data_IF_438450626509
#
_entry.id   IF_438450626509
#
_cell.length_a   1.000
_cell.length_b   1.000
_cell.length_c   1.000
_cell.angle_alpha   90.00
_cell.angle_beta   90.00
_cell.angle_gamma   90.00
#
_symmetry.space_group_name_H-M   'P 1'
#
loop_
_entity.id
_entity.type
_entity.pdbx_description
1 polymer ?
#
# COMPACT_ATOMS: atom_id res chain seq x y z
N UNK A 1 6.28 -1.86 -7.42
CA UNK A 1 5.91 -1.72 -5.40
C UNK A 1 7.12 -1.88 -5.25
N UNK A 2 7.45 -1.31 -3.53
CA UNK A 2 8.61 -2.16 -2.61
C UNK A 2 7.57 -1.73 -1.08
N UNK A 3 7.82 -2.67 -0.41
CA UNK A 3 7.57 -2.81 0.96
C UNK A 3 8.63 -3.30 2.11
N UNK A 4 9.11 -2.03 2.62
CA UNK A 4 10.52 -2.09 3.39
C UNK A 4 10.12 -1.82 5.13
N UNK A 5 10.96 -2.10 5.46
CA UNK A 5 10.98 -1.86 7.26
C UNK A 5 9.59 -2.37 8.06
N UNK A 6 9.28 -3.19 7.52
CA UNK A 6 7.89 -3.59 8.32
C UNK A 6 7.92 -4.21 9.52
N UNK A 7 7.38 -3.57 10.43
CA UNK A 7 7.18 -3.78 11.42
C UNK A 7 5.56 -4.05 12.59
N UNK A 8 5.51 -4.80 13.20
CA UNK A 8 4.01 -5.07 14.03
C UNK A 8 4.11 -5.72 15.32
N UNK A 9 3.57 -4.80 16.44
CA UNK A 9 3.58 -4.12 17.30
C UNK A 9 1.75 -4.56 18.34
N UNK A 10 1.96 -4.91 19.71
CA UNK A 10 0.44 -4.68 20.13
C UNK A 10 -0.32 -5.81 20.40
N UNK A 11 0.03 -7.07 20.08
CA UNK A 11 -0.46 -8.21 20.31
C UNK A 11 -0.70 -8.20 21.56
N UNK A 12 -0.25 -8.21 22.56
CA UNK A 12 0.19 -8.29 24.33
C UNK A 12 -1.37 -7.57 24.82
N UNK A 13 -1.40 -6.27 24.52
CA UNK A 13 -2.22 -5.16 24.84
C UNK A 13 -3.84 -5.98 24.43
N UNK A 14 -3.59 -5.56 23.03
CA UNK A 14 -4.86 -5.95 22.33
C UNK A 14 -5.48 -7.29 22.99
N UNK A 15 -4.50 -8.52 22.86
CA UNK A 15 -5.27 -9.81 23.65
C UNK A 15 -5.71 -9.87 25.22
N UNK A 16 -4.68 -9.06 26.19
CA UNK A 16 -5.20 -8.96 27.05
C UNK A 16 -6.31 -7.86 27.27
N UNK A 17 -6.78 -6.85 26.16
CA UNK A 17 -7.51 -5.80 25.90
C UNK A 17 -8.98 -6.62 25.62
N UNK A 18 -9.26 -7.49 25.11
CA UNK A 18 -9.89 -8.31 24.53
C UNK A 18 -10.94 -9.11 25.66
N UNK A 19 -10.03 -9.62 26.52
CA UNK A 19 -10.28 -10.42 27.91
C UNK A 19 -11.34 -9.32 29.12
N UNK A 20 -10.84 -8.23 28.41
CA UNK A 20 -11.78 -7.40 30.04
C UNK A 20 -13.26 -6.85 30.20
N UNK A 21 -14.23 -7.24 28.86
CA UNK A 21 -15.69 -7.35 29.00
C UNK A 21 -16.15 -8.20 30.08
N UNK A 22 -15.41 -9.28 30.12
CA UNK A 22 -15.70 -10.96 30.88
C UNK A 22 -15.25 -11.04 32.07
N UNK A 23 -13.97 -10.02 32.47
CA UNK A 23 -12.81 -10.18 33.55
C UNK A 23 -12.43 -11.71 33.16
N UNK A 24 -11.89 -12.24 32.17
CA UNK A 24 -11.46 -13.52 31.57
C UNK A 24 -10.20 -13.49 31.52
N UNK A 25 -9.35 -13.05 31.94
CA UNK A 25 -7.67 -13.26 32.04
C UNK A 25 -7.45 -14.37 32.68
N UNK A 26 -7.57 -14.72 33.18
CA UNK A 26 -7.00 -16.24 33.52
C UNK A 26 -7.68 -17.51 32.99
N UNK A 27 -8.16 -17.06 32.00
CA UNK A 27 -8.66 -18.15 30.65
C UNK A 27 -7.91 -17.69 28.86
N UNK A 28 -6.74 -17.00 29.59
CA UNK A 28 -5.94 -16.42 28.61
C UNK A 28 -4.13 -17.18 28.56
N UNK A 29 -4.25 -18.10 27.57
CA UNK A 29 -3.23 -19.07 27.13
C UNK A 29 -2.43 -18.68 26.24
N UNK A 30 -1.89 -16.82 25.65
CA UNK A 30 -1.13 -16.55 25.32
C UNK A 30 0.30 -16.36 25.82
N UNK A 31 1.24 -16.68 24.95
CA UNK A 31 2.84 -16.34 26.25
C UNK A 31 3.97 -16.00 25.12
N UNK A 32 5.31 -15.70 25.70
CA UNK A 32 6.19 -15.28 25.49
C UNK A 32 7.41 -16.71 25.31
N UNK A 33 7.54 -17.12 23.92
CA UNK A 33 8.54 -17.75 23.75
C UNK A 33 9.77 -17.82 24.23
N UNK A 34 11.12 -18.99 23.89
CA UNK A 34 12.02 -18.84 24.10
C UNK A 34 12.79 -17.58 23.83
N UNK A 35 12.55 -17.19 22.47
CA UNK A 35 13.04 -16.38 21.92
C UNK A 35 12.60 -14.99 22.12
N UNK A 36 11.49 -14.87 22.69
CA UNK A 36 11.14 -13.66 23.74
C UNK A 36 9.88 -13.10 22.53
N UNK A 37 9.39 -13.61 21.64
CA UNK A 37 8.16 -13.60 20.65
C UNK A 37 7.32 -14.11 21.38
N UNK A 38 6.16 -13.11 21.40
CA UNK A 38 4.90 -13.03 21.79
C UNK A 38 3.70 -14.04 20.73
N UNK A 39 2.93 -15.32 21.64
CA UNK A 39 2.81 -15.91 20.95
C UNK A 39 1.08 -16.12 21.34
N UNK A 40 0.19 -16.25 20.32
CA UNK A 40 -1.52 -16.14 20.33
C UNK A 40 -1.87 -17.59 20.92
N UNK A 41 -2.40 -18.00 21.60
CA UNK A 41 -2.64 -18.81 22.31
C UNK A 41 -3.97 -19.94 22.07
N UNK A 42 -4.45 -20.84 21.76
CA UNK A 42 -6.03 -21.20 21.20
C UNK A 42 -6.54 -20.44 21.42
N UNK A 43 -6.93 -20.32 22.72
CA UNK A 43 -8.04 -20.02 23.39
C UNK A 43 -8.69 -18.36 23.17
N UNK A 44 -7.33 -17.55 23.03
CA UNK A 44 -6.94 -16.43 22.70
C UNK A 44 -7.27 -15.85 21.02
N UNK A 45 -7.17 -16.66 20.67
CA UNK A 45 -7.15 -16.65 19.18
C UNK A 45 -8.58 -17.04 18.46
N UNK A 46 -9.31 -18.24 19.47
CA UNK A 46 -10.62 -18.63 18.82
C UNK A 46 -11.41 -17.60 19.47
N UNK A 47 -11.21 -16.30 20.75
CA UNK A 47 -12.20 -15.95 21.18
C UNK A 47 -11.79 -14.69 20.01
N UNK A 48 -11.01 -13.90 19.60
CA UNK A 48 -10.28 -13.09 18.77
C UNK A 48 -11.18 -13.46 17.16
N UNK A 49 -11.18 -14.07 16.72
CA UNK A 49 -11.87 -14.48 15.71
C UNK A 49 -13.53 -15.04 15.93
N UNK A 50 -13.86 -14.95 17.12
CA UNK A 50 -15.29 -14.85 17.49
C UNK A 50 -15.55 -13.68 17.34
N UNK A 51 -14.82 -12.58 18.38
CA UNK A 51 -15.02 -11.19 18.09
C UNK A 51 -14.66 -10.27 16.86
N UNK A 52 -14.23 -10.89 16.35
CA UNK A 52 -14.24 -10.50 14.34
C UNK A 52 -15.84 -10.85 13.58
N UNK A 53 -15.90 -12.21 13.59
CA UNK A 53 -17.25 -12.50 12.95
C UNK A 53 -18.48 -11.26 13.79
N UNK A 54 -18.12 -11.17 14.60
CA UNK A 54 -18.73 -10.52 15.52
C UNK A 54 -19.42 -8.67 15.08
N UNK A 55 -18.60 -8.49 14.72
CA UNK A 55 -18.23 -7.21 13.64
C UNK A 55 -17.43 -5.85 14.39
N UNK A 56 -17.75 -4.81 14.40
CA UNK A 56 -17.18 -3.99 14.39
C UNK A 56 -16.96 -3.01 15.52
N UNK A 57 -17.99 -3.24 15.94
CA UNK A 57 -18.05 -3.38 17.59
C UNK A 57 -16.99 -3.63 18.80
N UNK A 58 -17.25 -5.48 18.54
CA UNK A 58 -17.03 -6.38 19.05
C UNK A 58 -15.36 -6.32 18.81
N UNK A 59 -14.63 -6.09 17.89
CA UNK A 59 -13.35 -6.57 17.09
C UNK A 59 -12.44 -5.36 17.61
N UNK A 60 -12.55 -4.58 18.47
CA UNK A 60 -12.05 -3.39 18.85
C UNK A 60 -10.43 -3.56 19.27
N UNK A 61 -10.05 -4.54 19.75
CA UNK A 61 -9.12 -5.12 19.61
C UNK A 61 -8.07 -4.75 18.29
N UNK A 62 -8.23 -5.33 17.74
CA UNK A 62 -7.65 -4.88 16.54
C UNK A 62 -7.10 -3.81 16.20
N UNK A 63 -7.75 -2.73 16.44
CA UNK A 63 -6.98 -1.50 16.71
C UNK A 63 -6.36 -0.87 17.23
N UNK A 64 -5.54 -2.25 18.29
CA UNK A 64 -4.03 -1.77 18.67
C UNK A 64 -3.21 -2.78 18.60
N UNK A 65 -3.58 -3.72 17.26
CA UNK A 65 -2.40 -4.06 16.56
C UNK A 65 -1.80 -3.26 15.33
N UNK A 66 -0.68 -2.63 15.33
CA UNK A 66 -0.35 -1.66 14.53
C UNK A 66 0.81 -2.44 13.84
N UNK A 67 0.46 -1.95 12.43
CA UNK A 67 1.90 -2.19 11.48
C UNK A 67 2.10 -1.10 11.08
N UNK A 68 3.82 -0.77 11.12
CA UNK A 68 4.40 0.45 10.27
C UNK A 68 5.32 -0.52 9.36
N UNK A 69 4.96 0.01 7.70
CA UNK A 69 5.48 -0.23 6.82
C UNK A 69 6.08 0.85 5.88
N UNK A 70 7.46 0.66 5.33
CA UNK A 70 7.71 1.95 3.92
C UNK A 70 7.34 1.33 3.02
N UNK A 71 6.36 2.15 2.34
CA UNK A 71 5.82 1.63 0.72
C UNK A 71 6.10 2.66 -0.46
N UNK A 72 6.84 1.83 -1.11
CA UNK A 72 7.26 3.23 -2.36
C UNK A 72 6.02 2.44 -3.84
N UNK A 73 5.61 3.21 -4.09
CA UNK A 73 4.17 3.16 -4.80
C UNK A 73 3.38 4.53 -5.92
N UNK A 74 3.42 4.39 -6.66
CA UNK A 74 2.53 5.21 -8.04
C UNK A 74 1.94 5.93 -7.35
N UNK A 75 1.65 7.28 -7.43
CA UNK A 75 0.91 8.27 -7.26
C UNK A 75 -0.62 8.03 -7.12
N UNK A 76 -1.28 7.15 -8.59
CA UNK A 76 -2.66 6.89 -8.59
C UNK A 76 -3.43 5.93 -7.67
N UNK A 77 -2.07 4.93 -6.73
CA UNK A 77 -2.12 3.88 -5.86
C UNK A 77 -2.42 4.64 -4.46
N UNK A 78 -1.71 5.71 -4.45
CA UNK A 78 -1.92 6.42 -3.30
C UNK A 78 -2.91 7.65 -3.13
N UNK A 79 -3.48 7.27 -4.59
CA UNK A 79 -4.73 8.06 -4.22
C UNK A 79 -6.08 7.27 -4.05
N UNK A 80 -5.81 6.01 -4.23
CA UNK A 80 -7.00 5.07 -3.25
C UNK A 80 -6.46 4.59 -2.30
N UNK A 81 -5.34 4.45 -1.72
CA UNK A 81 -4.73 4.43 -0.36
C UNK A 81 -5.30 5.30 0.12
N UNK A 82 -5.37 6.29 -0.14
CA UNK A 82 -5.41 7.72 0.98
C UNK A 82 -7.33 7.71 0.87
N UNK A 83 -8.34 6.77 0.82
CA UNK A 83 -9.26 6.37 1.25
C UNK A 83 -9.48 5.67 2.15
N UNK A 84 -8.91 5.13 2.81
CA UNK A 84 -8.53 4.59 4.00
C UNK A 84 -7.87 4.96 5.25
N UNK A 85 -8.34 6.65 5.91
CA UNK A 85 -7.76 7.43 6.39
C UNK A 85 -7.93 7.35 7.58
N UNK A 86 -8.82 6.32 8.36
CA UNK A 86 -9.12 6.28 9.47
C UNK A 86 -8.15 5.08 10.02
N UNK A 87 -7.61 6.06 11.00
CA UNK A 87 -6.77 4.74 11.66
C UNK A 87 -5.11 4.72 11.07
N UNK A 88 -5.49 5.58 10.28
CA UNK A 88 -3.64 5.27 9.08
C UNK A 88 -3.13 6.82 9.47
N UNK A 89 -1.74 6.65 9.70
CA UNK A 89 -0.88 7.86 9.20
C UNK A 89 0.47 7.62 8.54
N UNK A 90 0.35 8.65 7.60
CA UNK A 90 1.60 8.35 6.66
C UNK A 90 2.29 9.66 6.16
N UNK A 91 3.85 9.35 6.19
CA UNK A 91 4.78 10.75 5.69
C UNK A 91 5.34 10.59 4.48
N UNK A 92 5.15 11.05 3.78
CA UNK A 92 5.60 10.88 2.56
C UNK A 92 6.90 11.78 2.09
N UNK A 93 7.29 10.97 1.41
CA UNK A 93 8.58 12.04 0.62
C UNK A 93 7.93 13.45 -0.20
N UNK A 94 8.77 14.55 -0.27
CA UNK A 94 7.66 15.76 -0.79
C UNK A 94 8.29 15.86 -1.75
N UNK A 95 7.53 15.44 -2.64
CA UNK A 95 7.40 15.82 -4.58
C UNK A 95 8.01 17.62 -4.15
N UNK A 96 7.01 18.71 -3.78
CA UNK A 96 7.68 19.71 -3.69
C UNK A 96 8.54 20.34 -3.43
N UNK A 97 9.64 19.71 -2.32
CA UNK A 97 10.98 19.95 -1.96
C UNK A 97 12.29 18.96 -2.35
N UNK A 98 11.66 18.00 -2.94
CA UNK A 98 13.18 16.63 -3.57
C UNK A 98 12.68 16.24 -5.42
N UNK A 99 11.59 17.15 -5.79
CA UNK A 99 11.68 16.51 -7.12
C UNK A 99 12.48 17.36 -7.78
N UNK A 100 13.10 17.94 -7.90
CA UNK A 100 14.40 19.35 -8.34
C UNK A 100 15.54 18.71 -8.10
N UNK A 101 15.24 17.97 -7.14
CA UNK A 101 17.54 17.46 -6.42
C UNK A 101 17.68 16.22 -6.82
N UNK A 102 16.74 14.85 -7.36
CA UNK A 102 17.30 13.87 -8.24
C UNK A 102 16.97 13.98 -9.47
N UNK A 103 18.12 13.64 -10.40
CA UNK A 103 17.43 13.36 -11.85
C UNK A 103 15.98 12.25 -11.94
N UNK A 104 15.76 12.85 -13.47
CA UNK A 104 14.60 12.27 -13.46
C UNK A 104 14.67 11.14 -14.57
N UNK A 105 14.50 9.78 -14.06
CA UNK A 105 14.96 8.22 -14.56
C UNK A 105 13.80 7.65 -15.27
N UNK A 106 13.45 6.66 -15.82
CA UNK A 106 12.75 5.49 -15.56
C UNK A 106 12.36 5.18 -14.44
N UNK A 107 13.17 4.72 -13.69
CA UNK A 107 13.10 4.25 -12.52
C UNK A 107 12.16 5.06 -11.73
N UNK A 108 12.02 6.20 -11.89
CA UNK A 108 11.20 6.90 -11.16
C UNK A 108 9.40 6.86 -11.23
N UNK A 109 9.44 5.85 -11.95
CA UNK A 109 7.69 5.63 -12.54
C UNK A 109 7.65 4.30 -12.00
N UNK A 110 5.94 3.71 -12.53
CA UNK A 110 5.81 2.83 -12.56
C UNK A 110 5.64 2.40 -13.56
N UNK A 111 6.10 1.88 -14.10
CA UNK A 111 5.95 0.48 -15.56
C UNK A 111 5.69 -0.68 -15.62
N UNK A 112 5.31 -1.20 -14.69
CA UNK A 112 5.87 -2.74 -14.73
C UNK A 112 5.13 -3.97 -15.71
N UNK A 113 3.62 -3.34 -15.70
CA UNK A 113 2.57 -4.00 -16.30
C UNK A 113 2.29 -2.97 -18.04
N UNK A 114 3.49 -2.34 -18.65
CA UNK A 114 3.86 -1.61 -19.50
C UNK A 114 3.66 -2.75 -20.61
N UNK A 115 2.57 -2.42 -21.44
CA UNK A 115 2.24 -3.24 -22.50
C UNK A 115 2.85 -2.63 -23.82
N UNK A 116 4.03 -2.94 -24.30
CA UNK A 116 4.24 -2.65 -26.05
C UNK A 116 3.43 -3.15 -27.20
N UNK A 117 3.10 -2.35 -27.46
CA UNK A 117 2.12 -2.50 -28.82
C UNK A 117 1.02 -2.35 -28.61
N UNK A 118 0.22 -1.86 -27.73
CA UNK A 118 -0.67 -0.98 -27.44
C UNK A 118 -1.61 -0.48 -28.87
N UNK A 119 -2.42 -1.57 -29.28
CA UNK A 119 -3.09 -0.63 -30.56
C UNK A 119 -3.78 0.35 -30.50
N UNK A 120 -2.87 1.69 -30.57
CA UNK A 120 -3.57 2.71 -30.46
C UNK A 120 -4.58 3.38 -31.61
N UNK A 121 -5.53 3.25 -31.90
CA UNK A 121 -6.37 4.19 -32.79
C UNK A 121 -6.33 5.43 -32.51
N UNK A 122 -5.14 5.80 -33.08
CA UNK A 122 -5.25 7.45 -32.89
C UNK A 122 -5.72 8.59 -33.96
N UNK A 123 -6.80 9.17 -33.40
CA UNK A 123 -7.13 10.22 -33.78
C UNK A 123 -6.92 10.89 -34.67
N UNK A 124 -6.55 11.05 -35.99
CA UNK A 124 -5.16 11.89 -36.94
C UNK A 124 -5.35 13.49 -36.62
N UNK A 125 -4.91 14.01 -35.76
CA UNK A 125 -4.57 15.56 -35.72
C UNK A 125 -4.24 16.22 -36.94
N UNK A 126 -4.98 16.47 -37.87
CA UNK A 126 -4.50 17.74 -38.92
C UNK A 126 -3.85 16.53 -39.66
N UNK A 127 -2.40 16.07 -40.47
CA UNK A 127 -1.93 15.73 -41.48
C UNK A 127 -0.64 14.63 -40.45
N UNK A 128 -0.40 14.78 -39.52
CA UNK A 128 0.27 13.99 -39.19
C UNK A 128 -0.85 12.67 -38.06
N UNK A 129 0.24 11.25 -38.92
CA UNK A 129 -0.76 10.30 -37.86
C UNK A 129 1.08 9.99 -36.84
N UNK A 130 0.72 10.53 -35.74
CA UNK A 130 1.57 9.60 -35.01
C UNK A 130 1.34 8.21 -34.58
N UNK A 131 1.73 7.33 -34.65
CA UNK A 131 2.05 6.56 -34.23
C UNK A 131 2.48 6.91 -32.59
N UNK A 132 1.86 6.78 -31.48
CA UNK A 132 2.19 6.65 -30.09
C UNK A 132 2.13 5.11 -29.52
N UNK A 133 3.65 4.72 -29.50
CA UNK A 133 3.39 4.05 -28.49
C UNK A 133 3.78 4.22 -27.27
N UNK A 134 3.54 3.35 -26.12
CA UNK A 134 3.74 3.87 -24.59
C UNK A 134 5.02 4.79 -24.44
N UNK A 135 5.81 3.45 -25.11
CA UNK A 135 7.58 3.35 -25.01
C UNK A 135 8.18 5.39 -25.02
N UNK A 136 7.91 5.44 -26.21
CA UNK A 136 8.21 6.77 -26.47
C UNK A 136 7.23 8.20 -26.02
N UNK A 137 6.41 7.32 -25.59
CA UNK A 137 5.24 8.37 -25.17
C UNK A 137 5.64 8.57 -23.28
N UNK A 138 6.33 7.56 -22.57
CA UNK A 138 7.28 7.90 -21.69
C UNK A 138 8.41 8.61 -21.32
N UNK A 139 9.06 8.11 -22.55
CA UNK A 139 10.75 8.97 -23.10
C UNK A 139 10.71 9.97 -23.20
N UNK A 140 9.76 10.32 -24.39
CA UNK A 140 9.66 11.98 -24.30
C UNK A 140 9.07 12.60 -23.13
N UNK A 141 8.16 12.14 -22.33
CA UNK A 141 7.78 12.83 -20.98
C UNK A 141 8.65 12.86 -19.82
N UNK A 142 9.79 11.88 -20.04
CA UNK A 142 10.76 12.00 -18.90
C UNK A 142 11.85 13.07 -19.43
N UNK A 143 12.36 13.05 -20.91
CA UNK A 143 13.58 14.10 -21.60
C UNK A 143 12.78 15.54 -21.21
N UNK A 144 11.37 15.87 -21.21
CA UNK A 144 10.72 16.89 -20.74
C UNK A 144 10.64 17.02 -19.55
N UNK A 145 10.49 16.33 -18.43
CA UNK A 145 10.52 16.94 -16.86
C UNK A 145 11.94 16.92 -16.50
N UNK A 146 13.21 16.35 -17.63
CA UNK A 146 14.42 16.49 -17.21
C UNK A 146 14.96 17.84 -17.36
N UNK A 147 14.49 17.60 -18.48
CA UNK A 147 14.77 19.04 -19.18
C UNK A 147 14.32 20.68 -18.09
N UNK A 148 12.92 20.00 -18.10
CA UNK A 148 12.51 21.68 -16.88
C UNK A 148 12.85 21.47 -15.43
N UNK A 149 13.71 19.69 -15.24
CA UNK A 149 14.65 19.78 -13.95
C UNK A 149 15.72 20.80 -13.91
N UNK A 150 16.31 20.62 -15.13
CA UNK A 150 17.62 21.37 -15.11
C UNK A 150 17.67 22.81 -15.55
N UNK A 151 16.07 23.28 -16.15
CA UNK A 151 16.73 24.63 -16.46
C UNK A 151 16.15 25.57 -15.16
N UNK A 152 15.40 24.60 -14.52
CA UNK A 152 15.14 25.43 -12.52
C UNK A 152 16.48 25.27 -11.82
N UNK A 153 17.04 24.62 -12.15
CA UNK A 153 18.31 24.38 -11.14
C UNK A 153 19.71 25.30 -11.81
N UNK A 154 19.46 25.76 -13.16
CA UNK A 154 20.26 26.95 -13.79
C UNK A 154 19.93 28.14 -13.61
N UNK A 155 18.68 28.21 -13.84
CA UNK A 155 17.86 29.71 -13.55
C UNK A 155 17.09 29.90 -11.88
N UNK A 156 17.11 29.03 -11.25
CA UNK A 156 16.06 29.29 -10.15
C UNK A 156 14.97 29.91 -10.36
N UNK A 157 14.40 30.17 -11.96
CA UNK A 157 13.04 30.61 -12.04
C UNK A 157 12.32 29.50 -11.50
N UNK A 158 11.33 29.64 -10.90
CA UNK A 158 10.02 29.35 -9.96
C UNK A 158 8.68 28.57 -11.47
N UNK A 159 8.85 29.40 -12.15
CA UNK A 159 7.66 28.81 -13.47
C UNK A 159 8.43 27.48 -14.28
N UNK A 160 9.64 26.81 -13.89
CA UNK A 160 10.40 25.87 -14.70
C UNK A 160 9.70 24.51 -13.71
N UNK A 161 9.99 25.04 -12.12
CA UNK A 161 9.68 24.08 -10.95
C UNK A 161 7.89 23.90 -11.36
N UNK A 162 7.28 25.27 -11.35
CA UNK A 162 5.85 24.59 -11.34
C UNK A 162 5.50 24.24 -12.61
N UNK A 163 5.91 24.42 -13.73
CA UNK A 163 5.53 23.01 -15.00
C UNK A 163 6.02 21.59 -14.78
N UNK A 164 7.39 21.84 -14.08
CA UNK A 164 7.88 20.37 -13.61
C UNK A 164 7.00 19.40 -12.69
N UNK A 165 5.83 20.23 -11.37
CA UNK A 165 5.26 19.38 -10.60
C UNK A 165 3.70 19.37 -11.94
N UNK A 166 3.48 20.26 -12.47
CA UNK A 166 1.98 20.75 -13.44
C UNK A 166 2.22 18.94 -13.88
N UNK A 167 3.18 18.95 -14.83
CA UNK A 167 3.28 17.17 -15.75
C UNK A 167 3.68 16.08 -15.00
N UNK A 168 4.02 15.96 -13.58
CA UNK A 168 4.08 14.62 -12.92
C UNK A 168 3.58 14.01 -13.56
N UNK A 169 3.63 12.72 -13.68
CA UNK A 169 2.40 11.71 -14.23
C UNK A 169 1.98 11.01 -13.01
N UNK A 170 0.83 10.44 -12.91
CA UNK A 170 0.53 9.62 -11.87
C UNK A 170 1.37 8.59 -11.69
N UNK A 171 2.13 7.96 -12.60
CA UNK A 171 2.90 6.44 -12.49
C UNK A 171 4.10 6.96 -11.46
N UNK A 172 4.88 8.04 -11.28
CA UNK A 172 5.56 8.79 -10.51
C UNK A 172 5.50 7.79 -8.87
N UNK A 173 6.60 7.22 -8.78
CA UNK A 173 6.63 6.10 -7.75
C UNK A 173 7.13 7.75 -6.40
N UNK A 174 6.08 7.53 -5.50
CA UNK A 174 6.35 8.03 -4.31
C UNK A 174 6.74 7.02 -3.07
N UNK A 175 7.43 7.33 -1.92
CA UNK A 175 7.84 6.25 -1.08
C UNK A 175 6.72 7.02 0.18
N UNK A 176 6.54 6.38 1.45
CA UNK A 176 5.62 6.85 2.52
C UNK A 176 6.05 5.85 3.16
N UNK A 177 5.89 6.38 4.78
CA UNK A 177 6.32 5.74 5.79
C UNK A 177 4.56 5.64 6.28
N UNK A 178 4.49 4.51 6.38
CA UNK A 178 2.48 4.27 6.65
C UNK A 178 2.49 3.26 8.43
N UNK A 179 1.71 4.00 9.55
CA UNK A 179 1.20 3.11 10.51
C UNK A 179 -0.33 3.56 9.98
N UNK A 180 -0.61 1.81 10.23
CA UNK A 180 -2.19 1.54 10.66
C UNK A 180 -2.34 0.26 11.37
N UNK A 181 -3.51 0.03 11.35
CA UNK A 181 -3.60 -1.17 11.94
C UNK A 181 -4.87 -2.17 11.65
N UNK A 182 -4.26 -3.50 12.54
CA UNK A 182 -5.07 -4.63 11.75
C UNK A 182 -6.57 -4.53 11.73
N UNK A 183 -7.49 -3.82 12.03
CA UNK A 183 -8.31 -3.57 11.63
C UNK A 183 -8.65 -2.60 10.28
N UNK A 184 -7.97 -1.99 9.95
CA UNK A 184 -7.65 -1.28 8.49
C UNK A 184 -7.13 -2.17 7.46
N UNK A 185 -6.38 -3.24 8.35
CA UNK A 185 -5.76 -4.08 7.24
C UNK A 185 -6.83 -5.34 6.48
N UNK A 186 -8.45 -5.86 7.67
CA UNK A 186 -8.78 -6.18 7.55
C UNK A 186 -10.37 -5.46 6.92
N UNK A 187 -10.36 -4.03 6.74
CA UNK A 187 -11.08 -3.58 5.68
C UNK A 187 -10.77 -3.58 4.51
N UNK A 188 -9.37 -3.39 3.97
CA UNK A 188 -8.41 -3.27 2.95
C UNK A 188 -8.69 -4.52 2.57
N UNK A 189 -7.89 -5.58 3.14
CA UNK A 189 -7.77 -7.04 2.48
C UNK A 189 -8.83 -7.97 2.24
N UNK A 190 -10.51 -7.69 3.07
CA UNK A 190 -11.66 -8.48 3.54
C UNK A 190 -12.09 -8.93 1.77
N UNK A 191 -12.79 -10.05 1.97
CA UNK A 191 -13.65 -9.74 1.02
C UNK A 191 -14.59 -8.61 0.32
N UNK A 192 -14.71 -9.00 -0.71
CA UNK A 192 -14.81 -8.07 -2.05
C UNK A 192 -14.30 -6.37 -1.88
N UNK A 193 -13.16 -6.36 -1.42
CA UNK A 193 -12.11 -4.88 -1.41
C UNK A 193 -11.13 -5.29 -1.97
N UNK A 194 -10.18 -4.71 -1.64
CA UNK A 194 -8.36 -5.10 -2.85
C UNK A 194 -8.11 -6.04 -3.15
N UNK A 195 -8.85 -7.09 -2.31
CA UNK A 195 -8.45 -8.40 -2.76
C UNK A 195 -8.34 -8.97 -4.29
N UNK A 196 -9.35 -8.38 -4.79
CA UNK A 196 -9.89 -8.65 -6.06
C UNK A 196 -10.24 -7.31 -7.17
N UNK A 197 -9.29 -6.44 -6.68
CA UNK A 197 -8.75 -5.02 -7.31
C UNK A 197 -8.51 -5.24 -8.65
N UNK A 198 -9.16 -4.54 -9.74
CA UNK A 198 -8.21 -5.08 -11.43
C UNK A 198 -6.52 -4.03 -11.16
N UNK A 199 -6.10 -3.58 -10.20
CA UNK A 199 -4.76 -2.67 -9.88
C UNK A 199 -4.23 -4.07 -9.74
N UNK A 200 -2.71 -4.30 -10.31
CA UNK A 200 -2.17 -5.26 -9.71
C UNK A 200 -1.65 -5.23 -8.86
N UNK A 201 -1.41 -3.87 -8.10
CA UNK A 201 -0.34 -3.31 -6.87
C UNK A 201 -1.41 -3.36 -5.80
N UNK A 202 -2.72 -3.68 -6.25
CA UNK A 202 -3.52 -4.14 -5.15
C UNK A 202 -3.46 -5.53 -4.49
N UNK A 203 -4.11 -6.15 -5.81
CA UNK A 203 -4.16 -7.92 -6.00
C UNK A 203 -3.24 -8.76 -6.45
N UNK A 204 -2.25 -8.33 -6.97
CA UNK A 204 -1.22 -9.25 -7.80
C UNK A 204 -2.38 -10.40 -8.86
N UNK A 205 -3.37 -9.94 -9.11
CA UNK A 205 -4.18 -11.01 -9.76
C UNK A 205 -3.27 -11.57 -11.11
N UNK A 206 -3.48 -10.42 -11.80
CA UNK A 206 -2.96 -10.40 -13.72
C UNK A 206 -1.13 -11.15 -12.82
N UNK A 207 -0.41 -10.57 -12.69
CA UNK A 207 0.51 -11.09 -12.32
C UNK A 207 1.13 -11.27 -10.69
N UNK A 208 1.24 -12.22 -9.81
CA UNK A 208 1.56 -12.54 -8.53
C UNK A 208 2.83 -12.17 -8.00
N UNK A 209 3.94 -12.58 -9.19
CA UNK A 209 5.60 -12.33 -9.03
C UNK A 209 5.83 -10.84 -8.80
N UNK A 210 5.06 -10.03 -8.97
CA UNK A 210 5.11 -9.06 -8.86
C UNK A 210 5.01 -8.27 -7.02
N UNK A 211 5.56 -7.44 -6.55
CA UNK A 211 4.79 -6.65 -5.08
C UNK A 211 4.09 -6.67 -5.13
N UNK A 212 2.90 -6.36 -4.38
CA UNK A 212 1.59 -6.00 -4.12
C UNK A 212 0.95 -5.95 -2.75
N UNK A 213 -0.01 -5.38 -2.61
CA UNK A 213 -0.30 -5.26 -1.02
C UNK A 213 -0.81 -6.06 -0.44
N UNK A 214 -1.73 -7.15 -1.10
CA UNK A 214 -2.17 -8.27 -0.44
C UNK A 214 -1.34 -8.96 -0.19
N UNK A 215 -0.33 -9.60 -1.30
CA UNK A 215 0.69 -10.09 -0.80
C UNK A 215 1.53 -9.95 0.15
N UNK A 216 1.65 -8.58 0.47
CA UNK A 216 2.91 -8.32 1.77
C UNK A 216 2.05 -8.12 2.94
N UNK A 217 0.36 -7.90 2.77
CA UNK A 217 -0.02 -8.28 4.03
C UNK A 217 -0.35 -9.57 4.32
N UNK A 218 -0.07 -10.62 3.27
CA UNK A 218 -0.28 -11.85 3.91
C UNK A 218 1.07 -12.64 5.06
N UNK A 219 2.11 -11.73 4.76
CA UNK A 219 3.28 -12.41 5.30
C UNK A 219 3.20 -11.32 6.74
N UNK A 220 2.54 -10.88 6.93
CA UNK A 220 2.02 -10.27 8.27
C UNK A 220 1.44 -11.47 9.93
N UNK A 221 2.52 -11.22 11.02
CA UNK A 221 2.04 -12.52 11.95
C UNK A 221 0.40 -12.49 12.28
N UNK A 222 0.13 -13.77 12.03
CA UNK A 222 -1.50 -14.24 11.92
C UNK A 222 -2.40 -13.54 10.96
N UNK A 223 -1.80 -12.61 10.07
CA UNK A 223 -2.47 -12.16 9.09
C UNK A 223 -3.86 -13.29 8.23
N UNK A 224 -3.50 -14.65 8.28
CA UNK A 224 -4.77 -15.52 7.73
C UNK A 224 -5.94 -15.72 8.75
N UNK A 225 -5.40 -15.87 10.20
CA UNK A 225 -6.65 -16.07 11.39
C UNK A 225 -7.04 -14.75 11.53
N UNK A 226 -6.49 -13.28 11.32
CA UNK A 226 -7.10 -12.09 11.96
C UNK A 226 -7.70 -11.38 10.71
N UNK A 227 -6.75 -11.37 9.54
CA UNK A 227 -7.19 -10.18 8.61
C UNK A 227 -7.94 -10.87 7.48
N UNK A 228 -7.69 -12.22 6.96
CA UNK A 228 -8.06 -13.07 6.10
C UNK A 228 -8.96 -14.28 6.67
N UNK A 229 -9.27 -14.13 7.62
CA UNK A 229 -10.57 -14.94 8.34
C UNK A 229 -11.43 -14.96 7.60
N UNK A 230 -12.07 -14.67 6.47
CA UNK A 230 -13.21 -14.85 5.61
C UNK A 230 -12.79 -16.54 5.08
N UNK A 231 -11.26 -16.38 4.53
CA UNK A 231 -10.49 -17.76 3.75
C UNK A 231 -11.06 -18.76 4.38
N UNK A 232 -11.06 -18.52 5.61
CA UNK A 232 -11.08 -19.83 6.66
C UNK A 232 -12.41 -20.72 6.97
N UNK A 233 -13.34 -19.52 6.90
CA UNK A 233 -15.13 -20.04 6.75
C UNK A 233 -15.42 -20.57 5.32
N UNK A 234 -14.83 -20.27 4.72
CA UNK A 234 -15.45 -20.45 3.09
C UNK A 234 -14.72 -21.96 2.79
N UNK A 235 -13.90 -22.31 3.66
CA UNK A 235 -13.47 -23.88 3.89
C UNK A 235 -14.16 -24.83 4.52
N UNK A 236 -14.94 -24.59 5.01
CA UNK A 236 -15.66 -25.08 5.91
C UNK A 236 -17.18 -25.55 5.09
#
# INVERSE_FOLDING_TARGET
>A
MKFENTEVWGFEHALRGLRNPKNSWNKSDSYYNDNNNFVIGENDMKLAQSLIKAGSEHRKFMRQIFVSVDITAPLYWWKEFDTYKVGTVANSTSTMHKLATTPITLDCFEIDDYVKNLEWTGVPIGNCVSCYDSEHSIMRLIDMLEGLRQKYLETKDVRYWKELIRWLSESWLQKRTVTMDYENLLAICGKGQRRFHKLNEWSGQDNPNVPNFISWARTLPYAQELIFIDELLDKK
#
